data_IF_583578213024
#
_entry.id   IF_583578213024
#
_cell.length_a   1.000
_cell.length_b   1.000
_cell.length_c   1.000
_cell.angle_alpha   90.00
_cell.angle_beta   90.00
_cell.angle_gamma   90.00
#
_symmetry.space_group_name_H-M   'P 1'
#
loop_
_entity.id
_entity.type
_entity.pdbx_description
1 polymer ?
#
# COMPACT_ATOMS: atom_id res chain seq x y z
N UNK A 1 -9.60 14.61 -17.20
CA UNK A 1 -9.26 13.97 -16.12
C UNK A 1 -7.81 14.58 -15.56
N UNK A 2 -7.68 15.55 -14.91
CA UNK A 2 -6.55 15.89 -14.09
C UNK A 2 -6.30 14.95 -13.14
N UNK A 3 -5.38 13.91 -13.27
CA UNK A 3 -5.07 13.23 -11.92
C UNK A 3 -4.31 13.73 -10.90
N UNK A 4 -5.18 14.15 -10.07
CA UNK A 4 -4.29 14.63 -8.97
C UNK A 4 -2.66 13.78 -8.17
N UNK A 5 -1.98 14.33 -8.76
CA UNK A 5 -0.45 13.74 -8.53
C UNK A 5 -0.39 13.03 -6.22
N UNK A 6 -0.99 13.84 -5.84
CA UNK A 6 -1.25 13.70 -4.41
C UNK A 6 -2.38 12.04 -4.35
N UNK A 7 -2.85 12.28 -4.53
CA UNK A 7 -4.09 10.48 -4.93
C UNK A 7 -3.08 9.91 -5.48
N UNK A 8 -2.27 9.47 -6.48
CA UNK A 8 -1.32 8.69 -6.83
C UNK A 8 -0.42 8.26 -6.43
N UNK A 9 -0.01 9.16 -5.45
CA UNK A 9 0.71 8.83 -4.15
C UNK A 9 0.27 7.58 -3.17
N UNK A 10 -1.09 8.12 -2.88
CA UNK A 10 -1.62 7.20 -1.92
C UNK A 10 -2.26 5.53 -2.23
N UNK A 11 -2.53 5.85 -3.22
CA UNK A 11 -2.55 4.76 -4.55
C UNK A 11 -1.25 3.70 -4.51
N UNK A 12 0.07 4.25 -5.17
CA UNK A 12 1.51 3.65 -5.35
C UNK A 12 1.76 3.23 -3.37
N UNK A 13 1.63 3.91 -2.63
CA UNK A 13 2.30 3.58 -1.24
C UNK A 13 1.04 2.38 -0.78
N UNK A 14 0.20 2.85 -0.91
CA UNK A 14 -1.19 1.37 0.02
C UNK A 14 -0.67 0.66 -1.07
N UNK A 15 -0.67 0.46 -2.36
CA UNK A 15 -0.55 -0.93 -3.21
C UNK A 15 1.00 -1.68 -3.15
N UNK A 16 2.26 -1.22 -2.97
CA UNK A 16 2.37 -1.43 -2.61
C UNK A 16 3.28 -1.83 -1.25
N UNK A 17 2.50 -1.89 0.22
CA UNK A 17 2.60 -1.96 1.38
C UNK A 17 1.72 -3.34 1.55
N UNK A 18 0.33 -3.13 0.64
CA UNK A 18 -0.68 -4.19 0.98
C UNK A 18 -0.01 -5.47 -0.14
N UNK A 19 0.51 -5.29 -1.40
CA UNK A 19 1.23 -6.37 -1.41
C UNK A 19 2.14 -7.06 -1.59
N UNK A 20 3.46 -6.09 -0.85
CA UNK A 20 4.68 -6.59 -0.09
C UNK A 20 3.98 -7.08 1.43
N UNK A 21 4.10 -6.88 2.03
CA UNK A 21 3.24 -7.11 3.52
C UNK A 21 2.30 -8.68 3.46
N UNK A 22 1.75 -8.75 2.30
CA UNK A 22 0.48 -10.08 1.86
C UNK A 22 1.81 -11.25 1.36
N UNK A 23 2.40 -10.78 0.81
CA UNK A 23 3.58 -11.72 0.22
C UNK A 23 4.40 -11.72 1.20
N UNK A 24 4.66 -11.36 2.11
CA UNK A 24 5.39 -11.59 3.25
C UNK A 24 5.21 -12.78 3.70
N UNK A 25 3.68 -12.73 4.81
CA UNK A 25 2.72 -13.57 5.35
C UNK A 25 2.71 -14.73 4.44
N UNK A 26 2.29 -15.06 3.30
CA UNK A 26 1.92 -16.04 2.67
C UNK A 26 3.36 -16.70 2.58
N UNK A 27 4.37 -16.50 2.37
CA UNK A 27 5.71 -16.87 2.33
C UNK A 27 6.03 -17.89 3.95
N UNK A 28 5.89 -16.84 4.18
CA UNK A 28 6.25 -17.38 5.84
C UNK A 28 5.87 -18.18 6.46
N UNK A 29 3.90 -17.97 6.37
CA UNK A 29 3.20 -19.32 6.74
C UNK A 29 3.74 -20.01 5.67
N UNK A 30 3.58 -20.31 4.36
CA UNK A 30 3.90 -21.24 3.20
C UNK A 30 4.90 -22.24 3.41
N UNK A 31 6.11 -21.63 3.56
CA UNK A 31 7.77 -22.71 4.60
C UNK A 31 7.18 -23.73 5.77
N UNK A 32 6.42 -23.36 6.61
CA UNK A 32 5.95 -24.56 7.81
C UNK A 32 4.71 -25.36 6.83
N UNK A 33 4.54 -25.15 5.63
CA UNK A 33 3.94 -26.50 5.12
C UNK A 33 2.52 -26.58 5.44
N UNK A 34 1.63 -25.34 5.76
CA UNK A 34 0.39 -24.66 6.47
C UNK A 34 -0.70 -25.23 5.26
N UNK A 35 -1.81 -25.26 5.96
CA UNK A 35 -2.65 -25.96 4.93
C UNK A 35 -3.56 -24.64 4.25
N UNK A 36 -3.85 -24.41 3.21
CA UNK A 36 -4.33 -23.52 2.06
C UNK A 36 -5.46 -22.38 2.67
N UNK A 37 -6.28 -23.08 4.06
CA UNK A 37 -7.26 -22.26 4.83
C UNK A 37 -5.85 -21.42 6.06
N UNK A 38 -5.41 -21.81 6.21
CA UNK A 38 -4.03 -20.69 7.74
C UNK A 38 -3.74 -19.84 6.41
N UNK A 39 -3.24 -20.07 5.44
CA UNK A 39 -2.64 -19.27 4.93
C UNK A 39 -3.59 -17.85 3.85
N UNK A 40 -4.58 -18.26 3.17
CA UNK A 40 -6.06 -17.74 3.40
C UNK A 40 -6.53 -16.41 4.73
N UNK A 41 -6.25 -17.12 5.79
CA UNK A 41 -6.92 -16.81 6.65
C UNK A 41 -5.94 -15.46 7.41
N UNK A 42 -4.73 -16.00 7.49
CA UNK A 42 -3.23 -15.19 7.60
C UNK A 42 -3.24 -14.04 7.05
N UNK A 43 -3.38 -14.25 6.14
CA UNK A 43 -3.16 -13.11 4.84
C UNK A 43 -4.35 -11.92 4.47
N UNK A 44 -5.79 -13.08 5.13
CA UNK A 44 -6.77 -11.91 4.97
C UNK A 44 -6.96 -11.24 6.20
N UNK A 45 -6.52 -11.66 7.30
CA UNK A 45 -6.55 -10.62 8.44
C UNK A 45 -5.08 -9.94 7.96
N UNK A 46 -4.25 -10.11 7.66
CA UNK A 46 -2.87 -9.55 7.16
C UNK A 46 -3.75 -7.80 6.41
N UNK A 47 -4.24 -8.38 5.93
CA UNK A 47 -4.86 -7.32 4.82
C UNK A 47 -5.99 -6.41 5.47
N UNK A 48 -6.94 -6.78 5.77
CA UNK A 48 -7.35 -6.12 7.02
C UNK A 48 -7.22 -5.39 7.99
N UNK A 49 -5.91 -5.70 8.34
CA UNK A 49 -4.97 -4.93 9.29
C UNK A 49 -4.27 -3.81 8.83
N UNK A 50 -3.77 -4.42 7.83
CA UNK A 50 -2.79 -3.09 6.75
C UNK A 50 -3.99 -2.20 6.21
N UNK A 51 -4.99 -2.37 5.88
CA UNK A 51 -6.04 -0.95 5.25
C UNK A 51 -6.49 -0.25 6.44
N UNK A 52 -6.87 -0.68 7.34
CA UNK A 52 -7.22 -0.04 8.69
C UNK A 52 -6.04 0.72 9.19
N UNK A 53 -4.73 0.05 9.04
CA UNK A 53 -3.70 1.12 9.71
C UNK A 53 -3.22 1.89 8.67
N UNK A 54 -3.32 1.56 7.35
CA UNK A 54 -2.79 2.43 6.85
C UNK A 54 -3.99 4.00 5.76
N UNK A 55 -5.26 2.82 6.36
CA UNK A 55 -6.51 4.62 5.96
C UNK A 55 -6.17 5.63 7.30
N UNK A 56 -5.71 4.69 8.87
CA UNK A 56 -5.70 5.74 9.70
C UNK A 56 -4.91 6.39 10.26
N UNK A 57 -3.83 5.79 9.43
CA UNK A 57 -2.65 6.45 9.70
C UNK A 57 -2.43 7.73 8.93
N UNK A 58 -2.94 7.58 7.77
CA UNK A 58 -3.22 8.68 6.96
C UNK A 58 -4.32 9.64 7.05
N UNK A 59 -5.34 9.61 7.58
CA UNK A 59 -6.20 10.30 8.34
C UNK A 59 -5.36 10.79 9.35
N UNK A 60 -4.83 10.63 10.30
CA UNK A 60 -4.22 11.27 11.25
C UNK A 60 -2.72 12.62 10.44
N UNK A 61 -1.63 11.56 10.15
CA UNK A 61 -1.34 12.63 9.17
C UNK A 61 -1.62 13.79 8.60
N UNK A 62 -2.78 13.22 7.60
CA UNK A 62 -2.81 14.57 6.82
C UNK A 62 -3.72 15.61 7.43
N UNK A 63 -4.41 14.63 8.49
CA UNK A 63 -5.15 15.78 9.17
C UNK A 63 -4.22 16.78 10.30
N UNK A 64 -3.09 16.63 10.53
CA UNK A 64 -2.52 17.00 11.65
C UNK A 64 -1.65 18.38 10.07
N UNK A 65 -1.21 17.75 9.14
CA UNK A 65 -0.83 18.56 8.51
C UNK A 65 -1.47 20.22 7.91
N UNK A 66 -3.04 19.24 7.61
CA UNK A 66 -3.64 20.31 6.77
C UNK A 66 -4.32 21.54 7.84
N UNK A 67 -4.59 20.48 9.30
CA UNK A 67 -4.99 21.52 10.30
C UNK A 67 -3.51 22.43 10.27
N UNK A 68 -2.37 22.46 10.70
CA UNK A 68 -1.13 23.00 10.63
C UNK A 68 -1.33 24.24 9.75
N UNK A 69 -1.51 24.00 8.11
CA UNK A 69 -1.89 24.64 6.86
C UNK A 69 -2.81 25.82 7.64
N UNK A 70 -4.16 25.12 7.54
CA UNK A 70 -4.85 26.68 8.29
C UNK A 70 -4.39 27.32 9.12
N UNK A 71 -3.85 27.34 10.48
CA UNK A 71 -3.46 27.74 11.16
C UNK A 71 -2.54 28.52 10.70
N UNK A 72 -1.85 28.06 10.05
CA UNK A 72 -0.24 29.32 9.50
C UNK A 72 -0.87 30.18 8.26
N UNK A 73 -2.11 29.61 7.72
CA UNK A 73 -2.87 30.69 6.42
C UNK A 73 -3.52 31.61 7.76
N UNK A 74 -4.40 31.50 8.44
CA UNK A 74 -4.93 32.16 9.51
C UNK A 74 -4.10 33.18 10.12
N UNK A 75 -3.00 32.94 10.02
CA UNK A 75 -1.80 33.48 11.01
C UNK A 75 -1.53 34.86 9.95
N UNK A 76 -1.51 34.34 8.79
CA UNK A 76 -0.85 35.12 7.64
C UNK A 76 -2.05 36.18 7.02
N UNK A 77 -3.13 35.66 7.16
CA UNK A 77 -3.65 36.70 6.41
C UNK A 77 -4.97 37.37 7.70
N UNK A 78 -4.77 37.33 9.04
CA UNK A 78 -5.12 37.48 10.10
C UNK A 78 -6.89 37.48 10.22
N UNK A 79 -7.34 36.51 9.91
CA UNK A 79 -8.69 35.96 9.60
C UNK A 79 -8.77 34.53 9.88
N UNK A 80 -10.00 34.24 10.57
CA UNK A 80 -10.52 32.68 10.83
C UNK A 80 -11.36 32.26 9.53
N UNK A 81 -10.38 30.93 9.19
CA UNK A 81 -10.93 30.05 8.71
C UNK A 81 -11.81 29.00 8.27
N UNK A 82 -12.19 29.30 10.49
CA UNK A 82 -13.12 28.32 10.61
C UNK A 82 -14.70 28.70 10.11
N UNK A 83 -15.31 27.25 9.45
CA UNK A 83 -16.65 26.94 8.89
C UNK A 83 -16.53 27.66 7.65
N UNK A 84 -15.22 27.94 6.83
CA UNK A 84 -14.86 28.19 5.32
C UNK A 84 -15.51 26.97 4.35
N UNK A 85 -15.56 27.40 3.23
CA UNK A 85 -14.86 26.31 2.01
C UNK A 85 -13.69 25.81 2.22
N UNK A 86 -12.55 26.10 2.77
CA UNK A 86 -11.36 26.02 2.50
C UNK A 86 -11.06 25.11 3.44
N UNK A 87 -11.73 25.09 4.85
CA UNK A 87 -11.62 24.02 6.42
C UNK A 87 -12.81 22.54 5.06
N UNK A 88 -13.53 23.00 4.61
CA UNK A 88 -14.57 22.41 4.41
C UNK A 88 -13.65 21.58 3.19
N UNK A 89 -13.00 21.83 2.27
CA UNK A 89 -12.50 20.92 1.06
C UNK A 89 -11.13 20.70 1.63
N UNK A 90 -10.25 20.60 2.46
CA UNK A 90 -9.05 20.26 3.68
C UNK A 90 -9.93 18.77 4.42
N UNK A 91 -11.07 18.81 5.11
CA UNK A 91 -11.51 17.92 5.33
C UNK A 91 -12.47 16.52 4.41
N UNK A 92 -12.61 17.15 3.44
CA UNK A 92 -12.82 16.24 2.42
C UNK A 92 -11.64 15.25 1.67
N UNK A 93 -10.52 16.36 1.68
CA UNK A 93 -9.16 15.89 0.85
C UNK A 93 -8.84 14.45 1.96
N UNK A 94 -8.33 15.12 3.22
CA UNK A 94 -8.28 13.86 4.30
C UNK A 94 -9.18 12.31 3.71
N UNK A 95 -9.93 12.76 4.37
CA UNK A 95 -11.03 11.60 4.63
C UNK A 95 -10.64 10.73 2.85
N UNK A 96 -10.18 11.39 1.91
CA UNK A 96 -10.67 11.09 0.87
C UNK A 96 -9.54 10.05 0.34
N UNK A 97 -7.79 10.81 1.06
CA UNK A 97 -6.72 10.27 0.84
C UNK A 97 -6.13 8.78 1.83
N UNK A 98 -7.18 9.17 3.16
CA UNK A 98 -7.28 7.95 3.84
C UNK A 98 -7.89 7.00 3.06
N UNK A 99 -8.88 6.94 2.63
CA UNK A 99 -9.66 5.76 2.22
C UNK A 99 -9.29 5.33 0.49
N UNK A 100 -8.33 6.19 -0.03
CA UNK A 100 -7.42 5.97 -1.24
C UNK A 100 -6.20 4.93 -0.65
N UNK A 101 -5.56 4.92 0.96
CA UNK A 101 -4.41 4.50 0.96
C UNK A 101 -4.97 3.12 1.22
N UNK A 102 -6.07 2.90 2.32
CA UNK A 102 -6.16 1.72 3.05
C UNK A 102 -6.93 1.00 2.03
N UNK A 103 -7.83 2.06 1.11
CA UNK A 103 -8.09 1.04 0.21
C UNK A 103 -7.17 0.20 -1.30
N UNK A 104 -6.37 1.08 -1.64
CA UNK A 104 -5.32 0.29 -2.65
C UNK A 104 -4.48 -0.57 -1.89
N UNK A 105 -4.07 -0.23 -0.29
CA UNK A 105 -3.81 -1.30 0.63
C UNK A 105 -4.37 -2.65 0.83
N UNK A 106 -5.76 -2.71 0.62
CA UNK A 106 -6.54 -4.20 0.96
C UNK A 106 -6.43 -4.80 -0.48
N UNK A 107 -6.77 -3.91 -1.44
CA UNK A 107 -6.63 -4.21 -2.97
C UNK A 107 -5.83 -5.18 -3.51
N UNK A 108 -4.74 -4.41 -3.37
CA UNK A 108 -3.18 -5.19 -3.80
C UNK A 108 -2.88 -6.62 -2.72
N UNK A 109 -3.57 -6.51 -1.25
CA UNK A 109 -2.54 -7.46 -0.85
C UNK A 109 -3.55 -8.75 -1.54
N UNK A 110 -4.91 -8.62 -2.08
CA UNK A 110 -5.63 -9.56 -2.78
C UNK A 110 -4.99 -10.08 -3.71
N UNK A 111 -4.11 -9.48 -4.38
CA UNK A 111 -3.04 -10.05 -5.42
C UNK A 111 -2.12 -11.39 -5.21
N UNK A 112 -1.43 -11.42 -4.47
CA UNK A 112 -0.86 -12.56 -3.81
C UNK A 112 -1.60 -13.66 -3.06
N UNK A 113 -2.86 -13.41 -2.35
CA UNK A 113 -3.48 -14.03 -1.90
C UNK A 113 -4.84 -14.88 -3.33
N UNK A 114 -5.21 -14.23 -4.10
CA UNK A 114 -5.79 -14.86 -5.31
C UNK A 114 -5.45 -16.45 -5.36
N UNK A 115 -4.18 -16.87 -5.92
CA UNK A 115 -3.93 -18.34 -5.60
C UNK A 115 -4.04 -19.45 -4.86
N UNK A 116 -4.44 -18.73 -3.81
CA UNK A 116 -4.76 -19.72 -2.79
C UNK A 116 -6.48 -19.53 -2.11
N UNK A 117 -7.09 -18.50 -2.82
CA UNK A 117 -8.24 -18.55 -2.91
C UNK A 117 -9.06 -19.73 -3.75
N UNK A 118 -8.58 -19.55 -5.09
CA UNK A 118 -8.81 -20.27 -6.35
C UNK A 118 -8.24 -21.64 -5.82
N UNK A 119 -8.11 -22.27 -4.71
CA UNK A 119 -7.19 -23.52 -4.70
C UNK A 119 -6.20 -23.90 -5.38
N UNK A 120 -4.98 -22.79 -6.02
CA UNK A 120 -4.07 -23.48 -6.57
C UNK A 120 -2.70 -23.45 -5.54
N UNK A 121 -2.98 -22.90 -4.61
CA UNK A 121 -2.20 -22.63 -3.16
C UNK A 121 -0.51 -22.88 -3.21
N UNK A 122 -0.37 -22.35 -4.64
CA UNK A 122 1.04 -22.32 -4.64
C UNK A 122 1.92 -21.00 -4.75
N UNK A 123 2.85 -20.67 -3.42
CA UNK A 123 3.53 -19.71 -3.00
C UNK A 123 4.50 -19.12 -4.30
N UNK A 124 4.98 -20.06 -5.17
CA UNK A 124 5.64 -19.51 -6.63
C UNK A 124 4.51 -18.65 -7.48
N UNK A 125 3.39 -18.68 -7.36
CA UNK A 125 1.94 -18.08 -8.58
C UNK A 125 2.27 -17.08 -7.95
N UNK A 126 1.64 -16.75 -6.47
CA UNK A 126 1.77 -15.62 -5.54
C UNK A 126 3.21 -14.95 -5.93
N UNK A 127 4.39 -15.34 -6.02
CA UNK A 127 5.12 -14.11 -6.22
C UNK A 127 5.28 -13.97 -7.41
N UNK A 128 5.40 -14.53 -8.58
CA UNK A 128 4.97 -14.51 -9.90
C UNK A 128 4.18 -13.24 -10.46
N UNK A 129 2.84 -13.37 -9.69
CA UNK A 129 1.96 -12.29 -9.71
C UNK A 129 2.06 -11.07 -8.84
N UNK A 130 2.73 -11.00 -8.23
CA UNK A 130 3.17 -10.35 -7.10
C UNK A 130 4.20 -9.05 -7.82
N UNK A 131 5.24 -10.01 -8.66
CA UNK A 131 6.07 -9.32 -9.43
C UNK A 131 5.48 -8.60 -10.78
N UNK A 132 4.54 -9.00 -11.28
CA UNK A 132 4.02 -8.40 -12.43
C UNK A 132 3.32 -7.19 -11.41
N UNK A 133 2.66 -7.45 -10.65
CA UNK A 133 1.91 -6.23 -10.45
C UNK A 133 2.82 -4.95 -9.70
N UNK A 134 3.70 -5.55 -9.29
CA UNK A 134 5.27 -3.88 -8.84
C UNK A 134 5.49 -3.59 -10.34
N UNK A 135 6.01 -4.80 -11.57
CA UNK A 135 6.27 -4.18 -12.50
C UNK A 135 5.35 -2.57 -13.07
N UNK A 136 3.42 -3.50 -13.01
CA UNK A 136 2.69 -2.10 -13.24
C UNK A 136 3.24 -1.36 -12.44
N UNK A 137 3.12 -1.23 -11.55
CA UNK A 137 3.00 -0.07 -9.93
C UNK A 137 4.44 0.57 -10.49
N UNK A 138 5.17 0.34 -11.04
CA UNK A 138 6.47 0.82 -11.44
C UNK A 138 6.43 1.95 -12.49
N UNK A 139 6.09 1.15 -13.18
CA UNK A 139 5.26 2.07 -14.95
C UNK A 139 4.52 3.57 -14.57
N UNK A 140 3.62 3.03 -13.61
CA UNK A 140 2.30 3.67 -12.66
C UNK A 140 3.15 4.93 -12.49
N UNK A 141 3.92 4.74 -11.11
CA UNK A 141 4.74 5.81 -10.59
C UNK A 141 5.94 6.26 -11.55
N UNK A 142 6.28 5.96 -12.25
CA UNK A 142 6.92 6.66 -13.58
C UNK A 142 5.94 7.94 -14.14
N UNK A 143 4.77 7.11 -15.12
CA UNK A 143 3.95 7.85 -15.57
C UNK A 143 3.64 9.43 -14.62
N UNK A 144 3.49 8.88 -13.45
CA UNK A 144 2.68 10.37 -12.43
C UNK A 144 4.03 11.27 -12.06
N UNK A 145 5.25 10.37 -12.06
CA UNK A 145 6.47 11.17 -11.48
C UNK A 145 6.93 12.10 -12.44
N UNK A 146 6.61 11.46 -13.82
CA UNK A 146 7.61 11.96 -15.19
C UNK A 146 9.24 11.50 -14.86
N UNK A 147 9.20 10.60 -13.80
CA UNK A 147 10.10 9.87 -14.01
C UNK A 147 10.54 9.15 -15.03
N UNK A 148 12.20 8.46 -15.19
CA UNK A 148 12.42 7.38 -15.98
C UNK A 148 11.68 5.93 -15.55
N UNK A 149 10.87 5.32 -16.49
CA UNK A 149 10.16 4.71 -16.01
C UNK A 149 10.81 2.85 -15.57
N UNK A 150 11.77 2.69 -16.47
CA UNK A 150 12.50 1.69 -16.22
C UNK A 150 13.71 1.92 -15.03
N UNK A 151 13.96 2.84 -14.09
CA UNK A 151 14.42 3.36 -12.74
C UNK A 151 13.37 3.00 -11.73
N UNK A 152 12.41 3.64 -11.87
CA UNK A 152 10.78 2.95 -11.14
C UNK A 152 10.49 1.58 -11.01
N UNK A 153 10.33 0.80 -12.13
CA UNK A 153 9.92 -0.52 -12.58
C UNK A 153 11.06 -1.45 -11.33
N UNK A 154 12.48 -1.10 -11.60
CA UNK A 154 13.86 -1.79 -11.10
C UNK A 154 13.92 -1.31 -9.81
N UNK A 155 13.02 -0.06 -8.85
CA UNK A 155 12.95 0.06 -7.67
C UNK A 155 12.36 -0.92 -7.16
N UNK A 156 10.64 -0.92 -7.76
CA UNK A 156 9.47 -1.48 -7.20
C UNK A 156 9.63 -2.97 -7.13
N UNK A 157 10.36 -3.30 -8.57
CA UNK A 157 10.78 -5.23 -8.64
C UNK A 157 12.11 -5.30 -7.20
N UNK A 158 12.89 -4.46 -7.25
CA UNK A 158 14.00 -4.68 -6.28
C UNK A 158 13.29 -4.63 -4.88
N UNK A 159 12.30 -3.76 -4.67
CA UNK A 159 11.68 -4.28 -3.17
C UNK A 159 11.30 -5.36 -2.99
N UNK A 160 10.48 -5.79 -4.55
CA UNK A 160 9.52 -7.20 -3.95
C UNK A 160 10.93 -8.27 -3.71
N UNK A 161 11.90 -8.22 -4.71
CA UNK A 161 13.05 -9.16 -4.70
C UNK A 161 13.28 -9.37 -3.16
N UNK A 162 13.64 -8.29 -2.33
CA UNK A 162 14.58 -7.90 -1.95
C UNK A 162 13.66 -8.78 -0.48
N UNK A 163 12.08 -8.93 -0.08
CA UNK A 163 11.44 -9.14 0.63
C UNK A 163 11.51 -10.98 0.32
N UNK A 164 11.43 -11.70 -1.17
CA UNK A 164 11.45 -12.92 -1.42
C UNK A 164 13.04 -13.37 -0.85
N UNK A 165 14.36 -12.52 -0.74
CA UNK A 165 15.18 -12.69 -0.29
C UNK A 165 15.26 -12.81 1.05
N UNK A 166 14.66 -11.82 1.54
CA UNK A 166 14.90 -12.21 3.43
C UNK A 166 14.13 -13.30 3.74
N UNK A 167 13.01 -13.64 3.14
CA UNK A 167 12.21 -14.50 3.53
C UNK A 167 12.81 -15.73 3.53
N UNK A 168 13.17 -16.13 2.23
CA UNK A 168 14.33 -17.37 2.23
C UNK A 168 15.56 -17.37 2.71
N UNK A 169 16.36 -16.51 3.70
CA UNK A 169 17.25 -16.49 4.68
C UNK A 169 16.63 -17.02 5.37
N UNK A 170 15.72 -16.24 6.20
CA UNK A 170 15.04 -16.56 7.66
C UNK A 170 14.81 -18.22 7.45
N UNK A 171 14.18 -18.88 6.14
CA UNK A 171 14.08 -20.13 6.12
C UNK A 171 15.29 -21.20 6.30
N UNK A 172 16.33 -20.19 5.64
CA UNK A 172 17.52 -21.52 6.02
C UNK A 172 17.95 -21.21 7.18
N UNK A 173 17.68 -19.90 7.90
CA UNK A 173 18.42 -20.31 9.20
C UNK A 173 17.78 -20.59 10.38
N UNK A 174 16.46 -21.83 9.73
CA UNK A 174 15.47 -21.99 10.58
C UNK A 174 14.84 -21.35 11.43
N UNK A 175 14.59 -19.73 10.97
CA UNK A 175 13.64 -18.91 12.37
C UNK A 175 12.27 -18.90 11.62
N UNK A 176 11.71 -19.57 10.83
CA UNK A 176 10.70 -19.58 10.33
C UNK A 176 10.12 -21.22 9.38
#
# INVERSE_FOLDING_TARGET
MSFNIEEGRYVILGSIDGLLATLGIILGVSVVGASNLVVVSAGFGGAIALALTNGMGSYLAESTIEHGKLVQTEKSLLIKLSNTYVESQSKKRIVKDALTHGGASFLASLVPLAPWILGVGSAFVSVVLSLITLVALGVYSGYISRQNYILSVAKMVGLGTLIIIIVELLRIAHLV
#
